data_IF_053474016118
#
_entry.id   IF_053474016118
#
_cell.length_a   1.000
_cell.length_b   1.000
_cell.length_c   1.000
_cell.angle_alpha   90.00
_cell.angle_beta   90.00
_cell.angle_gamma   90.00
#
_symmetry.space_group_name_H-M   'P 1'
#
loop_
_entity.id
_entity.type
_entity.pdbx_description
1 polymer ?
#
# COMPACT_ATOMS: atom_id res chain seq x y z
N UNK A 1 -15.63 58.85 -33.85
CA UNK A 1 -14.96 60.18 -33.45
C UNK A 1 -13.94 59.58 -31.81
N UNK A 2 -12.63 59.59 -32.27
CA UNK A 2 -12.24 58.99 -31.33
C UNK A 2 -12.03 59.47 -30.17
N UNK A 3 -12.61 58.22 -28.93
CA UNK A 3 -12.67 58.41 -27.55
C UNK A 3 -11.42 59.36 -27.05
N UNK A 4 -11.84 60.22 -26.11
CA UNK A 4 -10.82 60.87 -25.51
C UNK A 4 -9.88 59.94 -24.68
N UNK A 5 -8.56 60.41 -24.73
CA UNK A 5 -7.81 59.68 -23.61
C UNK A 5 -8.28 59.08 -22.44
N UNK A 6 -8.76 60.28 -21.72
CA UNK A 6 -9.22 60.04 -20.76
C UNK A 6 -10.53 59.18 -20.18
N UNK A 7 -11.32 58.76 -21.16
CA UNK A 7 -11.75 57.81 -21.43
C UNK A 7 -11.62 56.41 -21.15
N UNK A 8 -10.66 56.53 -22.27
CA UNK A 8 -9.34 55.07 -22.43
C UNK A 8 -8.82 54.57 -21.13
N UNK A 9 -8.23 55.63 -20.47
CA UNK A 9 -7.52 54.88 -19.20
C UNK A 9 -8.55 55.01 -17.58
N UNK A 10 -9.72 55.17 -17.93
CA UNK A 10 -11.00 54.83 -16.89
C UNK A 10 -11.34 53.81 -17.21
N UNK A 11 -11.42 53.90 -18.40
CA UNK A 11 -12.06 52.00 -19.32
C UNK A 11 -10.73 51.04 -18.81
N UNK A 12 -10.01 51.25 -18.70
CA UNK A 12 -8.72 50.51 -18.69
C UNK A 12 -8.70 49.96 -17.15
N UNK A 13 -8.63 51.15 -16.18
CA UNK A 13 -8.86 50.75 -14.61
C UNK A 13 -10.18 49.92 -14.52
N UNK A 14 -11.19 50.23 -14.79
CA UNK A 14 -12.37 49.29 -14.46
C UNK A 14 -12.10 47.78 -14.98
N UNK A 15 -11.07 47.66 -16.37
CA UNK A 15 -11.32 46.35 -16.88
C UNK A 15 -10.28 45.56 -15.79
N UNK A 16 -9.13 46.24 -15.60
CA UNK A 16 -8.02 45.68 -14.55
C UNK A 16 -8.65 45.69 -13.34
N UNK A 17 -9.47 46.46 -12.50
CA UNK A 17 -10.39 46.32 -11.08
C UNK A 17 -11.35 45.10 -10.82
N UNK A 18 -12.14 44.84 -12.32
CA UNK A 18 -12.89 43.40 -12.39
C UNK A 18 -12.19 42.36 -12.29
N UNK A 19 -10.90 42.48 -13.35
CA UNK A 19 -9.95 41.11 -13.38
C UNK A 19 -9.46 40.38 -12.33
N UNK A 20 -8.82 41.62 -11.62
CA UNK A 20 -8.51 40.97 -9.66
C UNK A 20 -9.48 41.17 -9.27
N UNK A 21 -10.80 41.58 -9.25
CA UNK A 21 -12.19 40.77 -8.41
C UNK A 21 -12.44 39.51 -8.56
N UNK A 22 -12.34 38.86 -10.20
CA UNK A 22 -12.63 37.87 -10.79
C UNK A 22 -11.24 36.95 -10.29
N UNK A 23 -10.13 37.48 -10.36
CA UNK A 23 -9.57 35.97 -9.60
C UNK A 23 -9.37 36.02 -8.65
N UNK A 24 -9.32 37.30 -7.23
CA UNK A 24 -10.04 37.03 -5.66
C UNK A 24 -11.00 35.64 -6.08
N UNK A 25 -12.72 36.13 -6.25
CA UNK A 25 -13.46 35.33 -6.46
C UNK A 25 -13.34 33.93 -6.61
N UNK A 26 -11.99 33.80 -8.01
CA UNK A 26 -11.83 32.57 -7.90
C UNK A 26 -10.56 31.52 -7.28
N UNK A 27 -10.06 32.34 -6.59
CA UNK A 27 -9.31 32.17 -5.48
C UNK A 27 -10.08 31.85 -4.72
N UNK A 28 -11.02 32.84 -4.01
CA UNK A 28 -11.92 32.15 -2.58
C UNK A 28 -12.67 30.85 -2.82
N UNK A 29 -13.55 30.54 -4.45
CA UNK A 29 -13.88 29.83 -4.53
C UNK A 29 -13.20 28.33 -4.35
N UNK A 30 -11.91 28.26 -5.11
CA UNK A 30 -10.87 27.05 -4.74
C UNK A 30 -10.24 26.95 -3.24
N UNK A 31 -10.24 28.14 -2.85
CA UNK A 31 -9.84 27.62 -1.29
C UNK A 31 -11.24 26.60 -0.41
N UNK A 32 -12.40 27.43 -0.83
CA UNK A 32 -13.78 26.82 0.06
C UNK A 32 -14.32 25.56 -0.89
N UNK A 33 -13.77 24.95 -1.82
CA UNK A 33 -13.83 23.36 -2.38
C UNK A 33 -12.83 22.80 -1.53
N UNK A 34 -11.47 22.81 -1.79
CA UNK A 34 -10.52 22.21 -0.90
C UNK A 34 -10.64 22.18 0.46
N UNK A 35 -11.65 23.07 1.15
CA UNK A 35 -11.37 23.44 2.66
C UNK A 35 -12.53 21.95 2.72
N UNK A 36 -13.95 22.39 2.06
CA UNK A 36 -15.03 21.43 1.99
C UNK A 36 -14.77 19.52 1.80
N UNK A 37 -13.52 19.50 0.61
CA UNK A 37 -13.22 18.38 0.19
C UNK A 37 -12.09 17.89 1.96
N UNK A 38 -11.33 18.66 2.22
CA UNK A 38 -10.86 18.60 3.41
C UNK A 38 -11.72 17.92 4.30
N UNK A 39 -12.98 18.45 5.16
CA UNK A 39 -13.67 17.74 6.23
C UNK A 39 -14.09 16.58 4.93
N UNK A 40 -14.70 16.50 4.29
CA UNK A 40 -15.03 15.61 3.86
C UNK A 40 -14.17 14.30 4.16
N UNK A 41 -13.18 14.75 3.44
CA UNK A 41 -11.99 13.11 3.16
C UNK A 41 -11.29 12.97 4.74
N UNK A 42 -11.39 14.14 5.72
CA UNK A 42 -11.54 14.26 6.88
C UNK A 42 -11.97 13.24 8.01
N UNK A 43 -13.71 13.00 7.87
CA UNK A 43 -14.92 12.68 8.51
C UNK A 43 -14.47 11.28 7.58
N UNK A 44 -14.84 11.26 6.17
CA UNK A 44 -14.40 9.26 5.63
C UNK A 44 -13.47 8.63 6.06
N UNK A 45 -12.15 9.45 6.29
CA UNK A 45 -11.19 8.34 6.47
C UNK A 45 -11.24 8.28 8.08
N UNK A 46 -11.98 8.59 9.14
CA UNK A 46 -11.54 9.24 10.36
C UNK A 46 -10.36 9.87 11.18
N UNK A 47 -9.88 10.48 9.95
CA UNK A 47 -8.47 11.52 10.36
C UNK A 47 -8.46 12.17 11.68
N UNK A 48 -7.46 12.55 12.30
CA UNK A 48 -7.13 13.55 13.63
C UNK A 48 -6.99 14.58 13.07
N UNK A 49 -7.46 15.60 13.75
CA UNK A 49 -7.49 16.85 13.45
C UNK A 49 -6.22 17.36 13.33
N UNK A 50 -5.09 16.99 13.65
CA UNK A 50 -3.67 17.19 13.27
C UNK A 50 -3.02 16.50 12.13
N UNK A 51 -3.75 16.15 11.72
CA UNK A 51 -3.72 15.44 10.10
C UNK A 51 -3.15 17.01 8.89
N UNK A 52 -2.31 16.74 8.08
CA UNK A 52 -2.04 17.80 7.49
C UNK A 52 -2.40 17.33 5.88
N UNK A 53 -3.14 18.25 5.42
CA UNK A 53 -3.49 18.22 3.85
C UNK A 53 -2.87 18.89 3.18
N UNK A 54 -2.07 18.34 2.40
CA UNK A 54 -1.66 18.90 0.98
C UNK A 54 -2.16 18.97 -0.78
N UNK A 55 -2.79 19.90 -1.39
CA UNK A 55 -3.32 19.85 -2.63
C UNK A 55 -2.07 20.43 -3.54
N UNK A 56 -1.84 19.05 -4.31
CA UNK A 56 -0.66 19.14 -4.90
C UNK A 56 -0.94 18.85 -6.46
N UNK A 57 -0.40 19.45 -7.57
CA UNK A 57 -0.13 19.44 -8.97
C UNK A 57 0.23 18.32 -9.34
N UNK A 58 -0.59 17.83 -10.42
CA UNK A 58 0.22 16.75 -11.45
C UNK A 58 1.40 17.46 -12.16
N UNK A 59 2.57 16.89 -11.91
CA UNK A 59 3.47 17.69 -12.68
C UNK A 59 4.00 16.53 -14.19
N UNK A 60 4.49 17.96 -15.05
CA UNK A 60 4.81 17.04 -16.38
C UNK A 60 5.79 16.46 -16.63
N UNK A 61 6.23 15.97 -17.39
CA UNK A 61 7.65 15.03 -17.25
C UNK A 61 9.20 15.86 -17.22
N UNK A 62 8.77 16.84 -17.77
CA UNK A 62 9.88 17.59 -17.76
C UNK A 62 10.18 18.59 -16.30
N UNK A 63 9.18 18.87 -15.78
CA UNK A 63 9.14 19.04 -14.50
C UNK A 63 9.32 18.53 -13.61
N UNK A 64 9.23 17.41 -13.42
CA UNK A 64 9.92 16.27 -12.47
C UNK A 64 11.33 16.01 -12.35
N UNK A 65 12.02 16.59 -13.22
CA UNK A 65 13.50 16.42 -13.08
C UNK A 65 14.04 17.62 -12.97
N UNK A 66 13.19 18.78 -12.94
CA UNK A 66 13.71 19.93 -11.97
C UNK A 66 13.38 20.07 -10.87
N UNK A 67 12.01 19.96 -10.67
CA UNK A 67 11.06 20.74 -9.32
C UNK A 67 11.81 19.88 -8.33
N UNK A 68 11.84 20.43 -6.82
CA UNK A 68 12.02 20.05 -5.71
C UNK A 68 11.01 18.66 -5.27
N UNK A 69 11.50 17.97 -4.75
CA UNK A 69 10.43 17.19 -4.15
C UNK A 69 10.30 17.13 -2.69
N UNK A 70 9.06 17.03 -2.50
CA UNK A 70 8.31 17.12 -1.08
C UNK A 70 8.28 16.02 -0.18
N UNK A 71 9.34 16.11 0.86
CA UNK A 71 9.57 14.57 1.50
C UNK A 71 8.75 14.80 3.11
N UNK A 72 8.34 14.03 2.85
CA UNK A 72 7.43 14.07 4.22
C UNK A 72 8.20 12.89 5.37
N UNK A 73 8.07 12.95 6.60
CA UNK A 73 8.60 12.11 7.13
C UNK A 73 8.05 11.79 8.90
N UNK A 74 6.89 12.75 9.20
CA UNK A 74 6.16 12.50 10.40
C UNK A 74 4.89 13.00 10.30
N UNK A 75 4.35 12.86 10.90
CA UNK A 75 2.46 13.07 12.06
C UNK A 75 1.31 12.38 10.70
N UNK A 76 0.13 12.68 10.52
CA UNK A 76 -0.51 12.12 10.00
C UNK A 76 -0.58 13.76 8.39
N UNK A 77 -0.06 12.45 7.00
CA UNK A 77 -0.28 13.61 5.69
C UNK A 77 -1.19 13.12 4.90
N UNK A 78 -1.89 14.01 4.34
CA UNK A 78 -2.72 13.62 3.42
C UNK A 78 -2.67 14.34 1.64
N UNK A 79 -2.53 13.33 0.59
CA UNK A 79 -2.01 13.91 -0.40
C UNK A 79 -3.47 14.03 -1.49
N UNK A 80 -3.84 14.97 -1.92
CA UNK A 80 -5.25 15.15 -2.85
C UNK A 80 -4.41 16.01 -3.83
N UNK A 81 -4.73 15.35 -4.88
CA UNK A 81 -5.05 16.17 -6.24
C UNK A 81 -5.50 17.50 -6.44
N UNK A 82 -5.03 18.91 -7.07
CA UNK A 82 -5.66 19.76 -6.34
C UNK A 82 -6.62 20.39 -7.80
N UNK A 83 -6.22 19.62 -8.60
CA UNK A 83 -7.70 19.88 -9.68
C UNK A 83 -8.41 18.73 -9.92
N UNK A 84 -8.48 17.96 -9.82
CA UNK A 84 -9.34 16.69 -9.57
C UNK A 84 -9.98 16.75 -8.21
N UNK A 85 -9.25 17.24 -6.97
CA UNK A 85 -9.50 16.61 -5.34
C UNK A 85 -9.87 15.18 -5.17
N UNK A 86 -8.91 14.61 -6.20
CA UNK A 86 -9.00 12.87 -5.82
C UNK A 86 -7.88 12.96 -4.58
N UNK A 87 -8.40 11.92 -3.70
CA UNK A 87 -7.32 11.81 -2.91
C UNK A 87 -6.16 10.18 -3.51
N UNK A 88 -5.07 11.08 -3.00
CA UNK A 88 -3.63 10.52 -3.52
C UNK A 88 -3.32 9.38 -2.35
N UNK A 89 -3.24 9.87 -1.30
CA UNK A 89 -1.84 9.40 -0.22
C UNK A 89 -2.73 9.96 1.13
N UNK A 90 -3.10 8.35 2.25
CA UNK A 90 -2.99 9.33 3.36
C UNK A 90 -1.63 8.43 3.77
N UNK A 91 -0.70 8.94 4.16
CA UNK A 91 0.55 8.12 5.05
C UNK A 91 0.52 8.94 6.78
N UNK A 92 0.40 7.54 7.81
CA UNK A 92 0.71 7.66 8.91
C UNK A 92 1.80 7.04 9.45
N UNK A 93 2.85 7.99 9.97
CA UNK A 93 3.97 8.09 10.88
C UNK A 93 4.16 7.93 12.23
N UNK A 94 3.90 6.51 12.66
CA UNK A 94 3.69 6.24 14.07
C UNK A 94 5.44 5.90 14.77
N UNK A 95 5.67 6.38 15.16
CA UNK A 95 6.95 6.52 15.97
C UNK A 95 7.34 6.23 17.35
N UNK A 96 7.98 5.09 17.39
CA UNK A 96 7.93 4.49 18.69
C UNK A 96 8.34 5.79 20.28
N UNK A 97 9.02 6.69 19.97
CA UNK A 97 8.86 7.51 21.14
C UNK A 97 7.54 7.86 21.41
N UNK A 98 6.67 7.80 20.36
CA UNK A 98 5.36 8.80 20.87
C UNK A 98 4.45 7.50 20.76
N UNK A 99 4.45 6.12 20.24
CA UNK A 99 3.93 5.31 20.59
C UNK A 99 3.35 4.81 21.95
N UNK A 100 2.13 4.63 22.40
CA UNK A 100 1.40 4.09 23.26
C UNK A 100 2.22 2.62 23.59
N UNK A 101 2.84 2.07 24.84
CA UNK A 101 3.35 0.61 24.85
C UNK A 101 2.72 -0.67 24.35
N UNK A 102 1.87 -0.73 24.52
CA UNK A 102 0.67 -1.30 24.16
C UNK A 102 0.38 -2.21 22.75
N UNK A 103 0.50 -0.66 22.01
CA UNK A 103 0.22 -0.53 20.63
C UNK A 103 2.53 -0.92 19.89
N UNK A 104 3.05 -0.27 20.33
CA UNK A 104 4.12 -0.79 20.51
C UNK A 104 4.21 -2.30 20.58
N UNK A 105 3.83 -3.33 21.43
CA UNK A 105 3.90 -4.48 21.56
C UNK A 105 2.97 -4.97 20.43
N UNK A 106 2.01 -4.73 20.12
CA UNK A 106 1.01 -5.13 18.98
C UNK A 106 2.30 -5.14 17.71
N UNK A 107 2.12 -3.87 17.62
CA UNK A 107 3.12 -4.00 15.95
C UNK A 107 4.13 -4.96 16.43
N UNK A 108 5.15 -4.87 17.76
CA UNK A 108 6.46 -5.86 17.29
C UNK A 108 5.99 -7.07 17.20
N UNK A 109 4.91 -7.48 17.91
CA UNK A 109 4.81 -8.97 17.80
C UNK A 109 3.74 -9.17 16.32
N UNK A 110 3.32 -8.28 15.94
CA UNK A 110 2.24 -8.54 14.12
C UNK A 110 3.35 -8.91 13.63
N UNK A 111 4.42 -7.30 13.42
CA UNK A 111 5.72 -7.13 12.40
C UNK A 111 6.48 -9.11 12.63
N UNK A 112 6.97 -9.26 13.55
CA UNK A 112 7.51 -10.83 14.05
C UNK A 112 6.79 -12.06 13.52
N UNK A 113 5.40 -11.97 13.99
CA UNK A 113 4.37 -12.78 13.42
C UNK A 113 4.84 -13.43 11.92
N UNK A 114 4.09 -12.02 11.07
CA UNK A 114 4.71 -12.34 9.42
C UNK A 114 6.11 -12.25 9.57
N UNK A 115 7.04 -12.34 9.88
CA UNK A 115 8.32 -12.30 9.51
C UNK A 115 8.84 -13.58 9.66
N UNK A 116 8.42 -14.16 10.77
CA UNK A 116 9.07 -15.37 11.23
C UNK A 116 7.89 -16.57 10.31
N UNK A 117 6.72 -16.17 10.00
CA UNK A 117 5.95 -17.07 9.12
C UNK A 117 6.16 -17.03 7.97
N UNK A 118 6.76 -15.71 7.11
CA UNK A 118 7.10 -15.46 5.97
C UNK A 118 8.69 -16.42 5.77
N UNK A 119 9.84 -16.36 6.76
CA UNK A 119 10.58 -16.83 7.07
C UNK A 119 10.18 -18.39 6.68
N UNK A 120 9.80 -19.36 6.93
CA UNK A 120 9.63 -20.99 6.94
C UNK A 120 8.64 -21.44 5.49
N UNK A 121 8.79 -20.02 4.41
CA UNK A 121 8.17 -20.11 3.13
C UNK A 121 9.58 -20.22 2.34
N UNK A 122 9.44 -20.37 1.16
CA UNK A 122 10.41 -20.01 0.15
C UNK A 122 10.21 -18.47 -0.30
N UNK A 123 11.49 -18.53 -0.76
CA UNK A 123 11.69 -17.05 -1.22
C UNK A 123 10.81 -16.93 -2.46
N UNK A 124 10.38 -15.44 -2.44
CA UNK A 124 9.73 -15.07 -4.21
C UNK A 124 10.68 -14.43 -4.69
N UNK A 125 11.34 -15.44 -6.02
CA UNK A 125 12.39 -15.26 -7.10
C UNK A 125 11.49 -14.53 -8.05
N UNK A 126 10.04 -14.98 -8.68
CA UNK A 126 9.82 -14.79 -9.69
C UNK A 126 8.87 -13.80 -9.82
N UNK A 127 8.55 -12.97 -8.99
CA UNK A 127 7.93 -11.66 -9.29
C UNK A 127 7.98 -10.92 -9.90
N UNK A 128 7.06 -10.59 -11.20
CA UNK A 128 7.52 -9.55 -12.26
C UNK A 128 8.13 -8.21 -11.50
N UNK A 129 7.68 -7.59 -10.29
CA UNK A 129 7.97 -6.38 -9.48
C UNK A 129 9.87 -6.71 -8.95
N UNK A 130 10.18 -7.89 -9.63
CA UNK A 130 11.76 -7.40 -9.27
C UNK A 130 12.82 -7.86 -10.90
N UNK A 131 12.31 -8.13 -11.95
CA UNK A 131 12.67 -8.18 -13.15
C UNK A 131 13.02 -6.31 -13.37
N UNK A 132 14.74 -6.79 -13.92
CA UNK A 132 15.40 -5.54 -13.99
C UNK A 132 16.17 -4.64 -12.58
N UNK A 133 15.66 -5.29 -11.07
CA UNK A 133 15.60 -4.78 -10.31
C UNK A 133 16.92 -5.62 -9.68
N UNK A 134 18.25 -5.49 -10.01
CA UNK A 134 19.70 -5.90 -9.33
C UNK A 134 19.82 -6.40 -7.83
N UNK A 135 19.05 -5.37 -7.08
CA UNK A 135 18.85 -5.27 -5.32
C UNK A 135 18.16 -5.34 -4.86
N UNK A 136 17.28 -6.35 -4.11
CA UNK A 136 15.71 -6.44 -4.24
C UNK A 136 16.51 -6.80 -2.87
N UNK A 137 14.97 -6.48 -1.73
CA UNK A 137 15.19 -6.78 -0.28
C UNK A 137 14.81 -8.61 -0.09
N UNK A 138 14.86 -9.14 1.08
CA UNK A 138 14.11 -10.61 1.47
C UNK A 138 12.96 -10.25 0.92
N UNK A 139 11.68 -11.31 0.41
CA UNK A 139 10.57 -11.17 -0.39
C UNK A 139 10.52 -12.85 -0.22
N UNK A 140 9.29 -12.87 0.85
CA UNK A 140 8.65 -14.09 1.14
C UNK A 140 6.76 -13.92 1.03
N UNK A 141 6.57 -15.00 0.32
CA UNK A 141 5.09 -15.63 0.26
C UNK A 141 4.57 -16.02 1.72
N UNK A 142 3.06 -15.28 1.79
CA UNK A 142 2.36 -15.78 3.47
C UNK A 142 1.08 -15.90 2.67
N UNK A 143 -0.14 -17.12 3.61
CA UNK A 143 -1.13 -16.89 3.21
C UNK A 143 -1.63 -18.31 2.12
N UNK A 144 -2.37 -17.94 1.67
CA UNK A 144 -3.40 -18.05 0.35
C UNK A 144 -2.00 -17.88 -0.95
N UNK A 145 -2.49 -18.76 -1.62
CA UNK A 145 -2.30 -18.68 -3.18
C UNK A 145 -2.93 -19.10 -4.02
N UNK A 146 -3.22 -19.35 -5.10
CA UNK A 146 -3.76 -19.77 -6.34
C UNK A 146 -3.11 -21.01 -6.74
N UNK A 147 -3.98 -22.04 -7.08
CA UNK A 147 -3.58 -23.16 -7.84
C UNK A 147 -3.55 -23.76 -9.56
N UNK A 148 -3.58 -22.34 -9.98
CA UNK A 148 -3.54 -22.28 -11.31
C UNK A 148 -2.01 -21.94 -11.47
N UNK A 149 -0.92 -22.55 -12.10
CA UNK A 149 0.32 -22.44 -12.72
C UNK A 149 1.46 -23.57 -12.44
N UNK A 150 2.46 -23.46 -13.23
CA UNK A 150 2.87 -24.94 -13.34
C UNK A 150 4.20 -25.38 -12.27
N UNK A 151 4.29 -24.48 -11.34
CA UNK A 151 4.07 -24.23 -9.78
C UNK A 151 3.45 -24.56 -8.66
N UNK A 152 2.24 -24.69 -9.04
CA UNK A 152 1.28 -25.14 -8.04
C UNK A 152 0.95 -26.68 -8.02
N UNK A 153 0.27 -27.14 -6.57
CA UNK A 153 -0.30 -28.35 -6.72
C UNK A 153 -1.20 -28.93 -7.64
N UNK A 154 -0.32 -30.20 -8.40
CA UNK A 154 -2.00 -30.03 -9.73
C UNK A 154 -2.82 -30.38 -9.60
N UNK A 155 -3.95 -30.20 -9.76
CA UNK A 155 -5.52 -30.22 -9.63
C UNK A 155 -5.95 -29.56 -8.57
N UNK A 156 -5.27 -28.60 -7.65
CA UNK A 156 -5.68 -27.87 -6.45
C UNK A 156 -6.07 -26.66 -6.97
N UNK A 157 -7.47 -25.97 -7.01
CA UNK A 157 -7.42 -24.44 -7.73
C UNK A 157 -6.67 -23.59 -6.22
N UNK A 158 -6.88 -23.65 -4.48
CA UNK A 158 -6.09 -23.03 -4.40
C UNK A 158 -5.73 -23.67 -3.31
N UNK A 159 -4.58 -23.01 -2.55
CA UNK A 159 -3.70 -23.63 -1.01
C UNK A 159 -2.75 -22.81 -0.62
N UNK A 160 -2.10 -23.13 0.33
CA UNK A 160 -1.28 -22.06 1.33
C UNK A 160 0.18 -21.99 0.55
N UNK A 161 1.32 -21.08 1.08
CA UNK A 161 2.45 -20.99 0.48
C UNK A 161 3.26 -22.51 0.53
N UNK A 162 3.97 -23.15 0.51
CA UNK A 162 4.80 -24.34 0.64
C UNK A 162 5.65 -23.36 2.03
N UNK A 163 6.12 -24.75 3.10
CA UNK A 163 7.19 -24.58 3.71
C UNK A 163 8.25 -25.02 2.89
N UNK A 164 9.47 -23.98 3.43
CA UNK A 164 10.86 -24.11 2.68
C UNK A 164 11.51 -25.90 3.78
N UNK A 165 12.45 -25.35 2.19
CA UNK A 165 13.52 -27.13 2.58
C UNK A 165 13.85 -26.97 4.41
N UNK A 166 13.88 -26.00 5.05
CA UNK A 166 15.01 -25.60 6.35
C UNK A 166 14.31 -25.98 7.22
N UNK A 167 12.30 -25.91 6.78
CA UNK A 167 11.51 -26.32 7.75
C UNK A 167 10.79 -27.22 7.67
N UNK A 168 10.37 -27.75 6.56
CA UNK A 168 10.07 -28.97 6.37
C UNK A 168 10.78 -30.10 6.51
N UNK A 169 11.83 -29.86 6.88
CA UNK A 169 12.59 -31.22 7.38
C UNK A 169 13.17 -31.17 8.72
N UNK A 170 12.24 -30.19 9.86
CA UNK A 170 12.58 -30.51 11.24
C UNK A 170 11.04 -30.48 11.76
N UNK A 171 10.73 -31.49 12.51
CA UNK A 171 9.66 -31.73 13.34
C UNK A 171 9.10 -30.21 14.14
N UNK A 172 9.78 -29.94 15.06
CA UNK A 172 10.09 -28.15 15.60
C UNK A 172 9.52 -27.67 15.02
N UNK A 173 10.10 -27.25 14.08
CA UNK A 173 10.26 -25.35 13.28
C UNK A 173 9.17 -26.19 12.50
N UNK A 174 8.38 -26.94 11.89
CA UNK A 174 6.36 -27.41 11.65
C UNK A 174 5.65 -26.84 12.91
N UNK A 175 6.23 -27.57 13.90
CA UNK A 175 5.01 -27.28 14.91
C UNK A 175 5.39 -26.07 15.47
N UNK A 176 6.47 -24.91 15.71
CA UNK A 176 6.41 -24.04 15.45
C UNK A 176 5.65 -23.02 14.96
N UNK A 177 5.83 -23.45 13.16
CA UNK A 177 4.88 -22.43 12.30
C UNK A 177 3.06 -22.92 12.61
N UNK A 178 2.87 -24.51 12.82
CA UNK A 178 1.59 -24.71 13.12
C UNK A 178 1.17 -23.61 14.58
N UNK A 179 2.11 -23.47 15.68
CA UNK A 179 1.94 -22.62 16.49
C UNK A 179 1.55 -21.19 16.28
N UNK A 180 1.86 -20.52 15.14
CA UNK A 180 2.26 -19.48 14.61
C UNK A 180 0.94 -18.81 13.64
N UNK A 181 0.87 -20.18 13.17
CA UNK A 181 -0.36 -19.95 11.72
C UNK A 181 -2.03 -20.01 12.83
N UNK A 182 -1.77 -20.89 13.73
CA UNK A 182 -3.09 -20.51 14.33
C UNK A 182 -3.52 -20.05 15.33
N UNK A 183 -2.41 -19.52 16.32
CA UNK A 183 -2.37 -18.64 17.12
C UNK A 183 -2.17 -17.48 17.40
N UNK A 184 -1.06 -17.15 16.19
CA UNK A 184 -0.52 -15.95 16.21
C UNK A 184 -0.60 -14.64 14.94
N UNK A 185 -1.18 -15.63 13.68
CA UNK A 185 -1.35 -15.02 12.87
C UNK A 185 -2.64 -14.66 12.60
N UNK A 186 -3.66 -15.06 13.27
CA UNK A 186 -5.16 -14.31 13.26
C UNK A 186 -4.73 -13.06 13.73
N UNK A 187 -4.45 -13.12 14.98
CA UNK A 187 -4.20 -11.96 15.81
C UNK A 187 -3.44 -10.61 15.13
N UNK A 188 -2.33 -10.97 14.61
CA UNK A 188 -1.38 -10.38 13.49
C UNK A 188 -2.50 -10.00 12.52
N UNK A 189 -2.95 -10.65 11.42
CA UNK A 189 -4.15 -10.14 10.89
C UNK A 189 -5.04 -9.42 11.17
N UNK A 190 -5.67 -9.84 12.27
CA UNK A 190 -6.89 -8.53 12.64
C UNK A 190 -6.40 -7.38 13.23
N UNK A 191 -5.49 -7.46 13.75
CA UNK A 191 -4.51 -6.21 14.38
C UNK A 191 -4.72 -5.49 12.72
N UNK A 192 -3.52 -6.26 12.07
CA UNK A 192 -3.47 -4.97 10.65
C UNK A 192 -4.71 -4.31 9.73
N UNK A 193 -5.88 -5.63 9.85
CA UNK A 193 -7.21 -5.31 9.42
C UNK A 193 -8.07 -4.41 9.88
N UNK A 194 -7.78 -3.80 11.58
CA UNK A 194 -8.32 -3.10 12.26
C UNK A 194 -7.41 -1.45 11.90
N UNK A 195 -6.15 -1.59 11.99
CA UNK A 195 -5.10 -0.69 11.29
C UNK A 195 -5.37 0.06 9.66
N UNK A 196 -5.43 -1.17 8.73
CA UNK A 196 -5.76 -0.96 7.46
C UNK A 196 -7.77 -0.17 7.40
N UNK A 197 -8.71 -0.92 8.31
CA UNK A 197 -10.07 -0.09 7.90
C UNK A 197 -10.11 1.39 8.82
N UNK A 198 -9.34 1.25 10.18
CA UNK A 198 -9.34 2.94 10.10
C UNK A 198 -8.45 3.62 8.94
N UNK A 199 -8.25 3.07 7.83
CA UNK A 199 -7.19 4.17 6.63
C UNK A 199 -7.87 4.05 5.59
N UNK A 200 -8.72 2.66 5.64
CA UNK A 200 -8.97 2.43 4.14
C UNK A 200 -10.24 2.42 4.14
N UNK A 201 -11.32 2.20 5.05
CA UNK A 201 -12.83 1.76 4.91
C UNK A 201 -13.85 2.26 3.10
N UNK A 202 -13.30 3.39 3.36
CA UNK A 202 -13.80 3.76 2.04
C UNK A 202 -12.82 3.92 0.96
N UNK A 203 -11.59 4.24 1.00
CA UNK A 203 -10.42 3.64 -0.02
C UNK A 203 -10.22 2.40 -0.57
N UNK A 204 -11.14 1.35 0.09
CA UNK A 204 -11.34 0.06 0.09
C UNK A 204 -12.78 0.18 -0.95
N UNK A 205 -13.66 0.84 -0.76
CA UNK A 205 -14.64 0.65 -1.89
C UNK A 205 -13.77 1.53 -3.26
N UNK A 206 -13.70 2.73 -3.32
CA UNK A 206 -12.60 3.74 -4.21
C UNK A 206 -12.11 2.27 -5.28
N UNK A 207 -11.05 2.25 -4.49
CA UNK A 207 -10.01 0.84 -5.08
C UNK A 207 -10.88 -0.63 -5.79
N UNK A 208 -12.17 -0.73 -5.05
CA UNK A 208 -12.78 -2.01 -5.48
C UNK A 208 -13.05 -1.78 -7.23
N UNK A 209 -13.99 0.04 -7.32
CA UNK A 209 -14.55 0.37 -8.46
C UNK A 209 -13.78 0.36 -9.07
N UNK A 210 -11.74 0.84 -8.57
CA UNK A 210 -11.22 0.89 -10.16
C UNK A 210 -10.71 0.02 -10.30
N UNK A 211 -10.51 -1.29 -9.52
CA UNK A 211 -9.89 -2.42 -9.85
C UNK A 211 -11.00 -3.04 -11.02
N UNK A 212 -12.05 -2.95 -10.65
CA UNK A 212 -13.46 -3.34 -11.90
C UNK A 212 -13.07 -2.51 -12.83
N UNK A 213 -12.89 -1.38 -12.97
CA UNK A 213 -12.97 -0.85 -14.36
C UNK A 213 -11.53 -0.13 -14.82
N UNK A 214 -10.82 -0.61 -14.16
CA UNK A 214 -9.11 0.30 -15.12
C UNK A 214 -8.30 -0.48 -15.06
N UNK A 215 -8.01 -1.86 -15.69
CA UNK A 215 -6.74 -2.44 -16.31
C UNK A 215 -5.46 -2.34 -15.30
N UNK A 216 -5.39 -2.21 -14.07
CA UNK A 216 -4.55 -2.26 -13.44
C UNK A 216 -2.88 -2.61 -14.14
N UNK A 217 -2.18 -1.95 -13.99
CA UNK A 217 -0.47 -2.24 -14.68
C UNK A 217 -0.11 -3.31 -13.14
N UNK A 218 0.37 -4.42 -13.77
CA UNK A 218 1.35 -5.04 -12.81
C UNK A 218 2.57 -4.41 -12.83
N UNK A 219 2.92 -4.95 -11.08
CA UNK A 219 4.44 -4.08 -10.86
C UNK A 219 5.51 -4.60 -11.90
N UNK A 220 5.36 -5.15 -12.62
CA UNK A 220 6.21 -5.97 -13.97
C UNK A 220 6.21 -4.63 -15.14
N UNK A 221 4.99 -4.19 -15.33
CA UNK A 221 4.95 -3.14 -16.33
C UNK A 221 7.00 -1.79 -16.63
N UNK A 222 7.41 -2.18 -17.31
CA UNK A 222 8.67 -1.56 -17.69
C UNK A 222 8.65 0.43 -17.10
N UNK A 223 7.15 0.68 -17.14
CA UNK A 223 6.96 1.78 -17.04
C UNK A 223 7.12 2.09 -15.25
N UNK A 224 6.73 1.13 -14.78
CA UNK A 224 6.85 1.61 -13.05
C UNK A 224 8.61 1.60 -12.77
N UNK A 225 9.57 1.52 -13.29
CA UNK A 225 11.00 1.18 -13.53
C UNK A 225 11.81 2.75 -13.67
N UNK A 226 10.52 3.46 -15.16
CA UNK A 226 11.20 4.51 -15.89
C UNK A 226 9.94 5.75 -14.70
N UNK A 227 8.77 5.10 -14.16
CA UNK A 227 7.87 6.08 -13.82
C UNK A 227 8.32 7.62 -12.96
N UNK A 228 8.47 8.58 -13.42
CA UNK A 228 8.61 9.84 -12.79
C UNK A 228 7.86 9.62 -11.53
N UNK A 229 7.81 10.08 -10.42
CA UNK A 229 6.68 10.41 -9.70
C UNK A 229 5.86 11.75 -9.70
N UNK A 230 4.30 11.21 -10.45
CA UNK A 230 3.77 12.05 -11.27
C UNK A 230 3.21 13.35 -10.47
N UNK A 231 3.50 13.26 -8.69
CA UNK A 231 3.74 14.43 -7.92
C UNK A 231 4.91 14.84 -7.23
N UNK A 232 5.82 14.46 -7.65
CA UNK A 232 7.55 14.57 -6.85
C UNK A 232 7.05 14.70 -5.58
N UNK A 233 6.68 13.35 -5.11
CA UNK A 233 6.35 14.18 -3.31
C UNK A 233 7.09 12.37 -2.86
N UNK A 234 7.83 12.80 -1.73
CA UNK A 234 8.45 10.96 -1.27
C UNK A 234 8.15 10.74 0.34
N UNK A 235 8.08 9.81 0.36
CA UNK A 235 7.53 9.59 1.91
C UNK A 235 9.28 8.78 2.52
N UNK A 236 9.76 10.07 2.97
CA UNK A 236 11.20 9.21 4.03
C UNK A 236 10.93 8.67 4.78
N UNK A 237 11.26 7.18 4.56
CA UNK A 237 11.43 6.52 5.90
C UNK A 237 12.50 6.24 6.78
N UNK A 238 13.43 6.76 6.65
CA UNK A 238 15.17 7.17 7.22
C UNK A 238 14.82 7.93 8.32
N UNK A 239 13.74 8.69 8.48
CA UNK A 239 13.36 10.04 8.91
C UNK A 239 12.32 9.52 10.41
N UNK A 240 11.77 8.19 10.23
CA UNK A 240 10.63 7.57 10.77
C UNK A 240 11.22 6.39 11.96
N UNK A 241 11.36 6.75 13.08
CA UNK A 241 11.71 5.88 14.11
C UNK A 241 10.61 4.83 14.13
N UNK A 242 9.85 3.95 13.12
CA UNK A 242 8.15 3.63 13.80
C UNK A 242 8.29 2.98 12.23
N UNK A 243 6.98 2.72 12.43
CA UNK A 243 6.10 2.43 11.51
C UNK A 243 4.93 3.18 10.61
N UNK A 244 5.39 3.22 9.51
CA UNK A 244 4.60 3.87 8.20
C UNK A 244 3.55 3.25 7.47
N UNK A 245 2.67 3.70 8.25
CA UNK A 245 0.92 3.00 7.34
C UNK A 245 0.76 3.97 6.00
N UNK A 246 0.58 3.58 5.21
CA UNK A 246 0.15 4.07 3.94
C UNK A 246 -1.01 3.28 3.45
N UNK A 247 -1.75 4.43 2.69
CA UNK A 247 -2.77 4.04 2.04
C UNK A 247 -2.65 4.85 0.31
N UNK A 248 -2.38 4.30 -0.68
CA UNK A 248 -1.83 5.21 -2.25
C UNK A 248 -3.33 4.41 -2.76
N UNK A 249 -3.76 5.83 -3.31
CA UNK A 249 -4.48 5.29 -4.69
C UNK A 249 -3.95 5.12 -5.76
N UNK A 250 -3.88 3.55 -6.36
CA UNK A 250 -3.72 2.47 -7.08
C UNK A 250 -3.41 3.11 -9.00
N UNK A 251 -4.03 3.84 -8.96
CA UNK A 251 -4.06 5.19 -10.71
C UNK A 251 -2.93 5.64 -10.39
N UNK A 252 -2.04 6.25 -8.90
CA UNK A 252 -1.14 7.14 -9.24
C UNK A 252 0.00 6.32 -9.18
N UNK A 253 1.23 6.93 -9.68
CA UNK A 253 2.32 6.24 -10.39
C UNK A 253 3.36 6.89 -8.89
N UNK A 254 3.47 6.40 -7.89
CA UNK A 254 4.03 6.30 -6.83
C UNK A 254 5.73 5.95 -6.64
N UNK A 255 6.76 6.25 -5.89
CA UNK A 255 7.89 5.28 -5.63
C UNK A 255 8.06 5.47 -4.02
N UNK A 256 8.87 4.65 -3.45
CA UNK A 256 9.24 4.52 -1.83
C UNK A 256 10.63 4.72 -2.54
N UNK A 257 10.69 6.07 -1.79
CA UNK A 257 12.85 6.61 -1.64
C UNK A 257 13.38 5.56 -1.13
N UNK A 258 14.88 5.65 -1.85
CA UNK A 258 16.10 4.45 -1.45
C UNK A 258 16.19 5.11 -0.16
N UNK A 259 17.04 3.95 0.39
CA UNK A 259 17.19 4.09 1.49
C UNK A 259 18.55 5.12 1.46
N UNK A 260 18.57 6.18 2.68
CA UNK A 260 19.77 6.72 2.66
C UNK A 260 20.79 6.38 4.18
N UNK A 261 20.35 5.65 4.65
CA UNK A 261 21.07 5.18 5.73
C UNK A 261 22.89 5.12 5.62
N UNK A 262 23.18 5.89 6.38
CA UNK A 262 24.80 6.27 6.67
C UNK A 262 25.39 5.32 8.38
N UNK A 263 26.29 4.66 7.81
CA UNK A 263 27.18 4.20 8.83
C UNK A 263 27.94 5.25 9.73
N UNK A 264 28.50 5.09 11.03
CA UNK A 264 29.05 6.10 11.53
C UNK A 264 30.41 7.18 11.33
N UNK A 265 30.37 6.45 9.80
CA UNK A 265 31.84 7.14 8.72
C UNK A 265 30.73 7.97 8.03
N UNK A 266 29.54 8.34 7.78
CA UNK A 266 28.96 8.62 7.02
C UNK A 266 28.38 8.21 5.35
N UNK A 267 29.59 6.47 5.10
CA UNK A 267 29.10 5.61 4.32
C UNK A 267 27.72 4.59 4.15
N UNK A 268 26.61 5.31 3.21
CA UNK A 268 25.67 4.05 2.82
C UNK A 268 25.79 2.66 3.45
N UNK A 269 24.93 2.61 3.87
CA UNK A 269 24.59 1.02 3.90
C UNK A 269 23.45 0.45 3.38
N UNK A 270 23.96 -0.71 2.21
CA UNK A 270 22.81 -1.54 1.61
C UNK A 270 21.77 -1.86 2.53
N UNK A 271 20.59 -1.90 2.43
CA UNK A 271 19.84 -2.32 3.15
C UNK A 271 19.47 -3.36 3.33
N UNK A 272 20.49 -4.73 2.96
CA UNK A 272 20.47 -5.85 3.13
C UNK A 272 21.65 -5.95 4.97
N UNK A 273 22.06 -5.15 5.25
CA UNK A 273 23.38 -4.69 5.87
C UNK A 273 22.77 -3.39 7.25
N UNK A 274 21.54 -3.05 7.12
CA UNK A 274 21.47 -2.21 7.89
C UNK A 274 21.16 -2.74 9.01
N UNK A 275 21.57 -2.17 10.34
CA UNK A 275 21.00 -2.96 11.55
C UNK A 275 19.62 -2.27 11.95
N UNK A 276 19.09 -1.79 11.36
CA UNK A 276 18.17 -1.25 11.45
C UNK A 276 16.91 -1.58 10.60
N UNK A 277 16.11 -2.40 11.00
CA UNK A 277 14.17 -2.71 9.93
C UNK A 277 13.79 -1.59 9.88
N UNK A 278 13.78 -0.48 9.02
CA UNK A 278 12.44 0.18 8.96
C UNK A 278 10.95 -0.36 8.38
N UNK A 279 10.09 -0.43 9.05
CA UNK A 279 9.19 -1.33 8.38
C UNK A 279 7.94 -0.07 7.52
N UNK A 280 7.77 -0.38 6.55
CA UNK A 280 6.88 0.47 5.77
C UNK A 280 5.81 -0.75 5.22
N UNK A 281 4.98 -0.57 5.66
CA UNK A 281 3.58 -1.15 5.45
C UNK A 281 2.60 -0.68 4.07
N UNK A 282 2.58 -1.92 3.19
CA UNK A 282 1.30 -1.29 1.84
C UNK A 282 0.74 -2.41 2.08
N UNK A 283 -1.22 -2.30 1.48
CA UNK A 283 -1.43 -3.47 1.30
C UNK A 283 -1.84 -3.16 0.12
N UNK A 284 -1.85 -4.12 -1.13
CA UNK A 284 -2.05 -4.23 -2.10
C UNK A 284 -3.60 -5.23 -2.38
N UNK A 285 -4.67 -5.26 -2.61
CA UNK A 285 -5.72 -5.86 -3.19
C UNK A 285 -5.61 -6.73 -4.55
N UNK A 286 -4.86 -7.83 -4.68
CA UNK A 286 -4.95 -8.22 -5.76
C UNK A 286 -6.09 -8.54 -6.88
N UNK A 287 -6.88 -8.53 -7.85
CA UNK A 287 -7.91 -8.52 -8.32
C UNK A 287 -8.22 -9.87 -8.89
N UNK A 288 -6.61 -10.44 -8.81
CA UNK A 288 -7.08 -12.05 -9.65
C UNK A 288 -7.54 -12.59 -7.92
N UNK A 289 -7.04 -12.40 -6.70
CA UNK A 289 -7.72 -13.18 -5.57
C UNK A 289 -9.21 -12.71 -5.46
N UNK A 290 -9.40 -11.16 -5.48
CA UNK A 290 -10.84 -11.19 -5.35
C UNK A 290 -11.27 -12.02 -6.09
N UNK A 291 -11.11 -11.87 -7.24
CA UNK A 291 -12.01 -12.82 -8.46
C UNK A 291 -12.19 -13.91 -8.11
N UNK A 292 -10.83 -14.75 -7.86
CA UNK A 292 -11.01 -15.80 -6.84
C UNK A 292 -12.13 -16.27 -6.19
N UNK A 293 -11.84 -15.28 -5.29
CA UNK A 293 -13.05 -15.59 -3.78
C UNK A 293 -14.20 -15.22 -4.05
N UNK A 294 -14.59 -14.06 -4.90
CA UNK A 294 -16.38 -14.57 -5.40
C UNK A 294 -15.90 -15.76 -6.21
N UNK A 295 -15.48 -16.10 -7.45
CA UNK A 295 -15.72 -17.71 -8.32
C UNK A 295 -16.03 -18.89 -7.08
N UNK A 296 -15.14 -18.98 -6.04
CA UNK A 296 -15.14 -19.55 -5.19
C UNK A 296 -16.88 -19.43 -4.11
N UNK A 297 -17.06 -18.68 -3.78
CA UNK A 297 -18.31 -17.82 -3.50
C UNK A 297 -19.38 -18.99 -4.00
N UNK A 298 -19.38 -17.75 -5.41
CA UNK A 298 -20.49 -18.34 -5.97
C UNK A 298 -20.25 -20.18 -6.73
N UNK A 299 -19.38 -20.75 -6.79
CA UNK A 299 -19.12 -22.30 -6.70
C UNK A 299 -20.17 -22.92 -5.28
N UNK A 300 -19.81 -22.57 -4.43
CA UNK A 300 -20.31 -22.74 -3.12
C UNK A 300 -21.64 -22.68 -2.83
N UNK A 301 -22.37 -21.88 -3.48
CA UNK A 301 -23.41 -21.28 -2.92
C UNK A 301 -23.99 -22.16 -4.53
N UNK A 302 -23.53 -23.35 -5.50
CA UNK A 302 -24.52 -23.90 -6.42
C UNK A 302 -24.01 -25.54 -5.71
N UNK A 303 -23.57 -25.77 -4.62
CA UNK A 303 -23.16 -27.39 -4.05
C UNK A 303 -24.25 -26.96 -2.91
N UNK A 304 -24.22 -28.51 -2.85
CA UNK A 304 -24.69 -29.04 -1.70
C UNK A 304 -23.49 -28.92 -0.49
N UNK A 305 -23.89 -28.73 0.50
CA UNK A 305 -23.00 -28.97 1.66
C UNK A 305 -21.90 -29.84 1.71
N UNK A 306 -22.60 -30.82 1.03
CA UNK A 306 -21.73 -32.35 0.96
C UNK A 306 -20.40 -32.23 -0.12
N UNK A 307 -20.86 -32.01 -1.19
CA UNK A 307 -20.39 -31.31 -2.48
C UNK A 307 -19.28 -30.63 -2.11
N UNK A 308 -19.23 -29.70 -1.15
CA UNK A 308 -18.95 -28.48 -0.95
C UNK A 308 -17.69 -29.11 -0.13
N UNK A 309 -17.95 -29.84 0.77
CA UNK A 309 -17.43 -30.59 2.06
C UNK A 309 -16.03 -31.11 0.60
N UNK A 310 -16.62 -32.20 0.11
CA UNK A 310 -15.90 -33.14 -0.61
C UNK A 310 -14.87 -32.30 -1.72
N UNK A 311 -15.70 -31.25 -2.15
CA UNK A 311 -15.01 -29.79 -3.45
C UNK A 311 -13.18 -29.62 -2.77
N UNK A 312 -14.06 -29.09 -1.36
CA UNK A 312 -13.05 -28.41 -0.33
C UNK A 312 -11.34 -29.53 -0.16
N UNK A 313 -11.75 -30.72 0.23
CA UNK A 313 -10.72 -31.50 0.05
C UNK A 313 -10.00 -31.76 -0.72
N UNK A 314 -10.86 -32.55 -1.64
CA UNK A 314 -9.86 -32.49 -2.99
C UNK A 314 -9.43 -31.47 -3.84
N UNK A 315 -9.84 -30.13 -3.56
CA UNK A 315 -9.57 -29.22 -4.72
C UNK A 315 -8.75 -27.87 -3.81
N UNK A 316 -9.03 -27.46 -2.49
CA UNK A 316 -8.65 -26.59 -1.89
C UNK A 316 -7.45 -27.67 -0.77
N UNK A 317 -6.23 -26.88 -0.72
CA UNK A 317 -5.45 -27.65 -0.03
C UNK A 317 -5.14 -26.30 1.34
N UNK A 318 -6.15 -27.44 2.46
CA UNK A 318 -5.80 -27.03 3.56
C UNK A 318 -3.81 -26.49 4.38
N UNK A 319 -3.86 -26.02 4.94
CA UNK A 319 -2.66 -25.44 5.89
C UNK A 319 -2.14 -26.97 6.46
N UNK A 320 -3.26 -27.23 6.93
CA UNK A 320 -3.39 -28.86 8.06
C UNK A 320 -2.90 -29.71 7.19
N UNK A 321 -3.46 -30.47 6.29
CA UNK A 321 -3.15 -30.82 4.77
C UNK A 321 -1.74 -30.90 4.60
N UNK A 322 -1.19 -29.65 4.07
CA UNK A 322 0.44 -29.48 4.12
C UNK A 322 1.40 -29.75 5.11
N UNK A 323 1.07 -29.45 6.18
CA UNK A 323 1.60 -30.01 7.47
C UNK A 323 1.29 -31.55 7.34
N UNK A 324 0.82 -31.98 7.44
CA UNK A 324 0.25 -33.62 7.55
C UNK A 324 1.39 -34.47 6.75
N UNK A 325 1.23 -34.06 5.73
CA UNK A 325 2.36 -34.43 3.98
C UNK A 325 3.44 -34.38 4.60
N UNK A 326 4.00 -33.36 5.32
CA UNK A 326 5.53 -33.01 5.99
C UNK A 326 5.72 -34.03 6.81
N UNK A 327 5.19 -33.90 7.85
CA UNK A 327 5.28 -34.92 8.80
C UNK A 327 5.50 -36.42 8.20
N UNK A 328 4.16 -36.74 7.61
CA UNK A 328 4.71 -38.02 7.54
C UNK A 328 5.76 -38.43 6.16
N UNK A 329 6.57 -37.23 6.24
CA UNK A 329 7.79 -37.54 5.32
C UNK A 329 9.05 -37.31 6.21
N UNK A 330 9.04 -36.93 7.36
CA UNK A 330 10.58 -37.04 8.55
C UNK A 330 10.53 -38.79 8.84
#
# INVERSE_FOLDING_TARGET
>A
MPKSPSKQKYDLQKRNEKDIQGKKRRVELRIQKENTRRKQIAYEYGLPETAKFFFVNKKSKEELVSAPMKIFSHGTVVLVDKTTLDLLLIARFNNFSDMHPELYALFQSSISTFYLHGISRGHVTNNGALQGIRKYGDMRALGWRCGAGIAADAGKDVGHYALNHATSHSEDRIWLDIERSFLHLPCAKDFWAERFATLSMTAFEANSKIAANGHVPSFDSPDWETSANDYSVGINFDECNGVVEMVWNTQVKHFTLKSSTKNGLGRKIPPSKAPLTRFGSSCQVSSKLVNMGKALMLKKEKMSSEEWELYTQDRVKGYDQQVQVKLDKL
#
